data_IF_332831649007
#
_entry.id   IF_332831649007
#
_cell.length_a   1.000
_cell.length_b   1.000
_cell.length_c   1.000
_cell.angle_alpha   90.00
_cell.angle_beta   90.00
_cell.angle_gamma   90.00
#
_symmetry.space_group_name_H-M   'P 1'
#
loop_
_entity.id
_entity.type
_entity.pdbx_description
1 polymer ?
#
# COMPACT_ATOMS: atom_id res chain seq x y z
N UNK A 1 20.36 -8.85 1.96
CA UNK A 1 20.62 -10.26 2.29
C UNK A 1 19.63 -11.28 1.70
N UNK A 2 17.72 -10.88 1.55
CA UNK A 2 17.02 -10.97 1.00
C UNK A 2 17.04 -11.11 -0.45
N UNK A 3 17.71 -10.43 -1.43
CA UNK A 3 17.70 -10.06 -2.49
C UNK A 3 19.12 -11.05 -2.95
N UNK A 4 19.97 -11.80 -2.43
CA UNK A 4 20.79 -12.49 -2.67
C UNK A 4 20.84 -14.03 -2.75
N UNK A 5 19.74 -14.26 -1.67
CA UNK A 5 19.35 -15.80 -1.05
C UNK A 5 17.76 -15.92 -0.82
N UNK A 6 16.78 -15.49 -1.71
CA UNK A 6 15.63 -15.09 -1.54
C UNK A 6 15.10 -17.13 -0.95
N UNK A 7 16.01 -17.88 -1.82
CA UNK A 7 15.09 -19.00 -1.32
C UNK A 7 15.18 -19.90 0.16
N UNK A 8 16.37 -19.09 1.05
CA UNK A 8 16.80 -19.27 2.29
C UNK A 8 15.86 -18.74 3.03
N UNK A 9 15.07 -17.65 2.78
CA UNK A 9 13.75 -16.85 3.43
C UNK A 9 12.42 -17.95 3.31
N UNK A 10 12.17 -18.28 1.48
CA UNK A 10 11.13 -18.68 1.86
C UNK A 10 11.23 -19.94 2.41
N UNK A 11 12.20 -20.69 2.78
CA UNK A 11 11.90 -21.51 3.52
C UNK A 11 11.97 -21.97 4.86
N UNK A 12 12.84 -20.49 5.36
CA UNK A 12 12.45 -20.39 6.99
C UNK A 12 11.15 -19.70 7.08
N UNK A 13 10.27 -18.99 6.11
CA UNK A 13 8.72 -18.62 6.36
C UNK A 13 8.21 -19.72 6.33
N UNK A 14 8.36 -21.09 5.14
CA UNK A 14 7.40 -22.25 5.52
C UNK A 14 7.80 -22.57 6.34
N UNK A 15 8.73 -23.12 6.80
CA UNK A 15 9.24 -23.87 8.13
C UNK A 15 8.06 -23.23 9.52
N UNK A 16 8.07 -21.71 9.56
CA UNK A 16 7.35 -21.28 10.44
C UNK A 16 6.00 -21.55 10.10
N UNK A 17 5.39 -21.17 9.16
CA UNK A 17 4.05 -21.84 8.65
C UNK A 17 3.78 -23.39 8.81
N UNK A 18 4.54 -24.18 8.73
CA UNK A 18 4.25 -25.52 9.27
C UNK A 18 4.40 -25.39 10.63
N UNK A 19 4.63 -24.52 11.58
CA UNK A 19 4.77 -24.35 13.15
C UNK A 19 3.71 -24.05 13.45
N UNK A 20 2.92 -23.18 12.94
CA UNK A 20 1.72 -22.01 12.95
C UNK A 20 0.45 -23.26 12.95
N UNK A 21 1.04 -24.25 11.84
CA UNK A 21 -0.15 -24.99 11.04
C UNK A 21 -1.69 -24.11 10.99
N UNK A 22 -1.83 -23.54 10.61
CA UNK A 22 -2.62 -22.51 10.20
C UNK A 22 -3.07 -23.12 8.40
N UNK A 23 -4.57 -21.73 8.45
CA UNK A 23 -5.01 -22.19 6.89
C UNK A 23 -4.96 -20.32 6.64
N UNK A 24 -5.90 -20.28 5.21
CA UNK A 24 -5.86 -19.21 4.70
C UNK A 24 -7.27 -18.12 5.54
N UNK A 25 -8.21 -19.24 6.04
CA UNK A 25 -9.38 -19.08 6.71
C UNK A 25 -8.97 -18.23 7.89
N UNK A 26 -7.60 -18.62 8.79
CA UNK A 26 -7.49 -18.55 10.38
C UNK A 26 -6.48 -17.69 10.72
N UNK A 27 -5.73 -17.68 9.28
CA UNK A 27 -3.91 -17.36 9.12
C UNK A 27 -3.82 -15.89 8.48
N UNK A 28 -2.94 -15.24 9.02
CA UNK A 28 -2.25 -14.11 8.32
C UNK A 28 -1.24 -13.38 8.65
N UNK A 29 -0.21 -13.05 7.48
CA UNK A 29 1.28 -13.12 8.28
C UNK A 29 0.77 -10.98 8.09
N UNK A 30 2.07 -10.60 9.07
CA UNK A 30 1.75 -9.66 9.16
C UNK A 30 2.94 -9.03 9.30
N UNK A 31 3.99 -7.82 8.41
CA UNK A 31 4.67 -7.57 8.18
C UNK A 31 5.57 -6.43 8.43
N UNK A 32 6.59 -5.79 8.79
CA UNK A 32 7.12 -4.66 9.56
C UNK A 32 8.30 -4.54 8.26
N UNK A 33 8.81 -3.74 7.51
CA UNK A 33 9.63 -3.91 6.63
C UNK A 33 10.51 -2.61 6.60
N UNK A 34 11.97 -2.44 7.13
CA UNK A 34 12.73 -1.39 7.48
C UNK A 34 13.22 -0.66 6.07
N UNK A 35 13.17 -1.43 4.94
CA UNK A 35 13.59 -1.10 3.31
C UNK A 35 13.38 -2.33 2.15
N UNK A 36 13.79 -1.67 0.77
CA UNK A 36 14.05 -2.76 -0.18
C UNK A 36 12.51 -3.49 -0.22
N UNK A 37 11.58 -2.89 -0.05
CA UNK A 37 9.99 -4.03 0.36
C UNK A 37 9.91 -4.50 -1.20
N UNK A 38 10.32 -4.26 -2.33
CA UNK A 38 9.59 -4.84 -3.42
C UNK A 38 10.57 -6.43 -3.37
N UNK A 39 11.45 -6.41 -3.26
CA UNK A 39 12.21 -8.05 -3.13
C UNK A 39 11.91 -8.48 -1.84
N UNK A 40 11.50 -8.11 -0.40
CA UNK A 40 10.86 -9.11 0.35
C UNK A 40 9.84 -9.10 0.28
N UNK A 41 8.87 -8.14 -0.38
CA UNK A 41 7.50 -8.77 -0.65
C UNK A 41 7.23 -10.11 -1.19
N UNK A 42 7.85 -10.00 -2.61
CA UNK A 42 7.96 -10.73 -3.46
C UNK A 42 8.53 -12.55 -2.76
N UNK A 43 9.63 -12.05 -2.08
CA UNK A 43 10.36 -13.40 -1.34
C UNK A 43 8.77 -13.70 -0.21
N UNK A 44 8.32 -12.94 0.68
CA UNK A 44 7.30 -13.33 1.37
C UNK A 44 5.91 -14.02 0.85
N UNK A 45 5.62 -12.99 -0.54
CA UNK A 45 4.18 -14.22 -0.91
C UNK A 45 4.89 -15.39 -1.66
N UNK A 46 5.96 -15.51 -2.14
CA UNK A 46 6.03 -16.73 -2.77
C UNK A 46 6.00 -17.99 -1.44
N UNK A 47 6.27 -17.92 -0.71
CA UNK A 47 5.76 -18.63 0.93
C UNK A 47 4.48 -18.52 1.00
N UNK A 48 3.88 -17.78 1.07
CA UNK A 48 2.12 -17.61 1.60
C UNK A 48 1.80 -17.94 0.79
N UNK A 49 1.39 -17.28 -0.63
CA UNK A 49 0.87 -18.12 -1.45
C UNK A 49 0.53 -19.35 -1.78
N UNK A 50 1.48 -20.48 -1.21
CA UNK A 50 1.35 -21.77 -1.67
C UNK A 50 0.36 -22.40 0.02
N UNK A 51 -0.03 -21.82 0.51
CA UNK A 51 -0.99 -22.06 1.59
C UNK A 51 -2.44 -20.64 1.48
N UNK A 52 -2.34 -20.01 0.54
CA UNK A 52 -3.35 -19.01 0.23
C UNK A 52 -3.36 -17.59 1.16
N UNK A 53 -2.18 -18.02 2.16
CA UNK A 53 -2.06 -17.13 3.70
C UNK A 53 -1.65 -15.71 2.86
N UNK A 54 -2.55 -14.64 3.37
CA UNK A 54 -2.71 -13.35 3.43
C UNK A 54 -1.55 -12.22 4.02
N UNK A 55 -0.93 -11.11 3.60
CA UNK A 55 -0.02 -10.70 4.13
C UNK A 55 -0.25 -9.09 4.05
N UNK A 56 -0.59 -8.65 4.87
CA UNK A 56 -0.56 -7.37 5.50
C UNK A 56 0.12 -6.02 6.21
N UNK A 57 0.52 -5.38 6.19
CA UNK A 57 0.90 -4.55 6.93
C UNK A 57 1.86 -3.45 5.91
N UNK A 58 3.37 -2.97 6.03
CA UNK A 58 4.18 -1.96 5.32
C UNK A 58 5.29 -1.69 5.78
N UNK A 59 5.73 -0.64 5.21
CA UNK A 59 7.08 -0.51 5.28
C UNK A 59 7.07 0.67 6.45
N UNK A 60 7.89 0.75 7.73
CA UNK A 60 8.53 2.34 8.48
C UNK A 60 9.61 3.28 7.79
N UNK A 61 9.39 4.28 8.23
CA UNK A 61 10.41 5.47 7.66
C UNK A 61 11.68 5.13 8.13
N UNK A 62 11.86 4.77 9.35
CA UNK A 62 13.40 4.77 10.13
C UNK A 62 14.46 3.77 9.74
N UNK A 63 14.31 3.08 8.65
CA UNK A 63 14.75 2.34 8.58
C UNK A 63 15.21 0.89 9.24
N UNK A 64 14.65 0.80 10.08
CA UNK A 64 14.77 -0.16 11.47
C UNK A 64 13.45 -0.78 11.72
N UNK A 65 13.07 -2.08 12.21
CA UNK A 65 12.29 -2.75 12.90
C UNK A 65 12.68 -3.27 14.11
N UNK A 66 11.83 -3.80 14.47
CA UNK A 66 12.19 -4.32 16.04
C UNK A 66 11.13 -5.97 16.02
N UNK A 67 11.91 -7.12 16.54
CA UNK A 67 11.34 -8.58 16.97
C UNK A 67 12.10 -8.54 18.14
N UNK A 68 11.66 -9.39 18.76
CA UNK A 68 12.06 -10.04 20.14
C UNK A 68 12.10 -9.10 20.97
N UNK A 69 12.16 -8.07 21.35
CA UNK A 69 13.26 -7.05 22.01
C UNK A 69 14.16 -6.40 21.24
N UNK A 70 14.98 -6.62 19.94
CA UNK A 70 15.70 -6.50 19.11
C UNK A 70 15.32 -5.83 17.84
N UNK A 71 16.33 -4.74 17.68
CA UNK A 71 16.23 -3.67 16.86
C UNK A 71 17.36 -4.30 15.58
N UNK A 72 16.61 -3.84 14.52
CA UNK A 72 17.36 -4.57 13.39
C UNK A 72 17.30 -3.53 11.88
N UNK A 73 18.61 -3.23 11.32
CA UNK A 73 18.44 -2.06 10.41
C UNK A 73 18.25 -3.32 8.89
N UNK A 74 17.85 -2.54 7.85
CA UNK A 74 17.56 -3.29 6.57
C UNK A 74 17.35 -4.68 6.12
N UNK A 75 15.92 -4.58 7.40
CA UNK A 75 15.15 -5.92 7.56
C UNK A 75 13.60 -5.99 7.45
N UNK A 76 13.17 -7.17 7.57
CA UNK A 76 11.58 -7.34 7.74
C UNK A 76 11.27 -8.28 9.17
N UNK A 77 10.61 -7.38 9.97
CA UNK A 77 10.01 -8.68 11.02
C UNK A 77 8.91 -8.72 10.47
N UNK A 78 8.14 -10.37 10.83
CA UNK A 78 7.07 -10.44 10.48
C UNK A 78 6.36 -11.25 11.73
N UNK A 79 4.60 -11.39 12.13
CA UNK A 79 4.31 -12.32 12.43
C UNK A 79 3.20 -13.21 11.67
N UNK A 80 3.32 -14.21 12.62
CA UNK A 80 1.96 -15.10 12.06
C UNK A 80 1.14 -15.50 12.61
N UNK A 81 -0.51 -14.80 12.71
CA UNK A 81 -1.10 -14.60 13.59
C UNK A 81 -2.26 -15.66 13.10
N UNK A 82 -2.54 -16.42 13.90
CA UNK A 82 -4.05 -17.46 13.77
C UNK A 82 -4.75 -17.02 14.88
N UNK A 83 -5.96 -16.92 14.39
CA UNK A 83 -7.33 -16.80 15.00
C UNK A 83 -7.69 -18.02 15.23
N UNK A 84 -7.69 -19.10 16.73
CA UNK A 84 -7.87 -19.86 17.01
C UNK A 84 -9.40 -20.18 17.41
N UNK A 85 -10.25 -19.14 17.25
CA UNK A 85 -11.84 -19.34 17.25
C UNK A 85 -12.76 -18.95 16.33
N UNK A 86 -11.81 -18.12 15.40
CA UNK A 86 -13.02 -17.66 13.96
C UNK A 86 -11.72 -17.73 12.85
N UNK A 87 -12.17 -16.96 12.03
CA UNK A 87 -11.83 -16.56 10.78
C UNK A 87 -11.31 -15.02 10.81
N UNK A 88 -10.07 -15.10 9.74
CA UNK A 88 -9.47 -13.74 9.42
C UNK A 88 -9.93 -13.36 7.94
N UNK A 89 -9.63 -12.01 7.76
CA UNK A 89 -9.98 -11.58 5.94
C UNK A 89 -8.88 -10.25 6.20
N UNK A 90 -8.38 -10.02 5.14
CA UNK A 90 -7.67 -8.83 4.72
C UNK A 90 -8.66 -7.88 3.77
N UNK A 91 -8.35 -6.57 3.88
CA UNK A 91 -9.25 -5.65 3.09
C UNK A 91 -8.31 -4.47 2.43
N UNK A 92 -8.36 -4.20 1.19
CA UNK A 92 -7.76 -3.09 1.01
C UNK A 92 -8.97 -2.04 0.36
N UNK A 93 -8.16 -0.68 0.82
CA UNK A 93 -9.25 0.85 0.21
C UNK A 93 -8.49 1.55 -0.41
N UNK A 94 -8.69 1.78 -1.49
CA UNK A 94 -8.34 2.86 -2.45
C UNK A 94 -9.35 4.17 -2.64
N UNK A 95 -8.93 4.95 -2.44
CA UNK A 95 -9.99 6.49 -2.11
C UNK A 95 -9.86 7.30 -3.37
N UNK A 96 -9.22 7.12 -4.40
CA UNK A 96 -9.10 6.99 -5.59
C UNK A 96 -10.10 6.59 -6.88
N UNK A 97 -10.30 7.62 -7.97
CA UNK A 97 -10.67 7.02 -9.06
C UNK A 97 -9.57 7.86 -10.21
N UNK A 98 -10.02 6.64 -11.44
CA UNK A 98 -9.40 7.26 -12.65
C UNK A 98 -9.89 8.54 -13.18
N UNK A 99 -9.09 9.33 -13.71
CA UNK A 99 -9.98 10.27 -14.74
C UNK A 99 -9.87 9.95 -16.43
N UNK A 100 -10.26 9.24 -16.80
CA UNK A 100 -10.37 8.33 -17.77
C UNK A 100 -9.79 9.27 -19.03
N UNK A 101 -10.50 10.83 -19.05
CA UNK A 101 -10.02 11.49 -20.49
C UNK A 101 -8.50 11.87 -20.33
N UNK A 102 -7.81 11.31 -19.30
CA UNK A 102 -6.32 11.29 -18.89
C UNK A 102 -5.42 10.01 -19.09
N UNK A 103 -5.18 9.25 -19.85
CA UNK A 103 -4.78 8.67 -20.28
C UNK A 103 -2.52 8.58 -21.07
N UNK A 104 -2.20 7.80 -20.20
CA UNK A 104 -0.92 8.14 -21.10
C UNK A 104 -0.18 7.10 -20.86
N UNK A 105 1.26 6.85 -21.97
CA UNK A 105 2.10 5.97 -21.80
C UNK A 105 3.11 6.43 -21.71
N UNK A 106 3.84 5.67 -20.41
CA UNK A 106 5.15 6.55 -20.15
C UNK A 106 6.42 5.94 -20.98
N UNK A 107 7.55 7.04 -20.82
CA UNK A 107 8.77 7.05 -21.60
C UNK A 107 9.41 7.83 -21.23
N UNK A 108 11.19 7.55 -21.59
CA UNK A 108 12.08 8.02 -20.88
C UNK A 108 12.05 8.11 -19.20
N UNK A 109 11.60 6.53 -19.11
CA UNK A 109 11.93 6.00 -17.38
C UNK A 109 13.40 5.73 -16.44
N UNK A 110 13.70 6.42 -15.89
CA UNK A 110 14.93 5.55 -15.25
C UNK A 110 13.92 4.73 -13.83
N UNK A 111 14.56 3.57 -13.98
CA UNK A 111 13.79 2.45 -12.61
C UNK A 111 14.40 2.78 -11.83
N UNK A 112 15.88 3.08 -12.13
CA UNK A 112 16.75 2.84 -10.86
C UNK A 112 16.64 3.87 -9.59
N UNK A 113 16.42 5.21 -10.43
CA UNK A 113 16.11 6.29 -9.38
C UNK A 113 14.46 7.14 -9.81
N UNK A 114 13.49 6.17 -9.86
CA UNK A 114 12.31 6.35 -10.16
C UNK A 114 11.41 7.53 -10.44
N UNK A 115 12.26 7.75 -11.88
CA UNK A 115 12.34 9.07 -12.74
C UNK A 115 11.27 8.41 -13.75
N UNK A 116 10.15 9.66 -13.73
CA UNK A 116 8.97 9.59 -14.90
C UNK A 116 9.65 10.85 -15.85
N UNK A 117 9.80 10.43 -16.83
CA UNK A 117 10.43 11.46 -18.12
C UNK A 117 9.71 12.55 -18.56
N UNK A 118 9.14 11.52 -19.32
CA UNK A 118 7.87 11.92 -20.47
C UNK A 118 6.39 10.80 -20.10
N UNK A 119 5.25 11.38 -21.21
CA UNK A 119 4.01 11.48 -20.85
C UNK A 119 3.09 11.03 -22.35
N UNK A 120 3.23 10.75 -23.15
CA UNK A 120 2.51 10.60 -24.24
C UNK A 120 3.94 11.39 -25.37
N UNK A 121 5.09 11.07 -25.19
CA UNK A 121 6.27 12.02 -25.57
C UNK A 121 6.42 13.45 -25.14
N UNK A 122 5.73 14.18 -24.15
CA UNK A 122 5.93 15.08 -23.57
C UNK A 122 6.64 14.89 -22.42
N UNK A 123 7.01 16.50 -21.75
CA UNK A 123 7.84 16.55 -20.82
C UNK A 123 6.69 15.76 -19.33
N UNK A 124 6.81 15.13 -18.73
CA UNK A 124 5.71 14.14 -17.42
C UNK A 124 5.54 15.81 -16.36
N UNK A 125 6.45 16.59 -16.25
CA UNK A 125 5.81 17.86 -15.24
C UNK A 125 5.18 18.78 -16.38
N UNK A 126 5.50 18.90 -17.53
CA UNK A 126 4.64 19.98 -18.18
C UNK A 126 3.13 19.21 -18.73
N UNK A 127 2.74 18.12 -18.98
CA UNK A 127 1.78 17.46 -19.09
C UNK A 127 1.17 17.90 -17.84
N UNK A 128 1.59 17.31 -16.30
CA UNK A 128 1.03 17.32 -14.91
C UNK A 128 0.23 18.54 -14.75
N UNK A 129 1.22 19.85 -14.74
CA UNK A 129 0.85 21.03 -15.01
C UNK A 129 -0.08 21.58 -15.84
N UNK A 130 -0.04 21.21 -17.21
CA UNK A 130 -1.16 21.99 -18.14
C UNK A 130 -2.70 21.22 -17.83
N UNK A 131 -2.92 19.72 -17.41
CA UNK A 131 -3.85 19.36 -17.04
C UNK A 131 -4.26 19.70 -15.84
N UNK A 132 -3.88 19.76 -14.88
CA UNK A 132 -4.73 20.22 -13.46
C UNK A 132 -4.33 22.08 -13.12
N UNK A 133 -3.26 22.42 -14.07
CA UNK A 133 -3.61 24.12 -14.17
C UNK A 133 -3.01 24.65 -12.65
N UNK A 134 -1.95 23.76 -12.00
CA UNK A 134 -0.82 23.93 -11.25
C UNK A 134 0.63 24.66 -11.62
N UNK A 135 1.22 25.20 -10.74
CA UNK A 135 2.93 25.35 -10.86
C UNK A 135 3.52 24.62 -10.00
N UNK A 136 4.52 24.31 -10.92
CA UNK A 136 5.82 23.67 -10.27
C UNK A 136 5.64 23.18 -8.73
N UNK A 137 5.41 24.75 -8.33
CA UNK A 137 5.56 24.22 -6.38
C UNK A 137 4.65 23.81 -5.93
N UNK A 138 3.10 23.68 -6.47
CA UNK A 138 2.17 22.73 -6.08
C UNK A 138 1.97 21.19 -6.51
N UNK A 139 3.05 20.89 -7.31
CA UNK A 139 3.18 19.62 -7.82
C UNK A 139 3.14 18.91 -6.75
N UNK A 140 3.90 18.89 -5.60
CA UNK A 140 4.16 17.85 -4.35
C UNK A 140 2.89 17.80 -3.53
N UNK A 141 2.04 19.10 -3.52
CA UNK A 141 0.95 19.22 -2.63
C UNK A 141 -0.48 18.41 -3.38
N UNK A 142 -0.38 19.28 -4.74
CA UNK A 142 -1.31 18.36 -5.44
C UNK A 142 -1.23 16.57 -5.92
N UNK A 143 -0.31 16.11 -5.45
CA UNK A 143 -0.14 14.61 -6.15
C UNK A 143 -1.07 13.97 -4.59
N UNK A 144 -1.22 14.31 -3.64
CA UNK A 144 -2.24 14.21 -2.54
C UNK A 144 -3.39 14.33 -3.12
N UNK A 145 -3.58 14.84 -3.92
CA UNK A 145 -5.69 14.94 -4.91
C UNK A 145 -5.41 14.20 -6.18
N UNK A 146 -4.49 14.38 -6.86
CA UNK A 146 -4.16 13.90 -7.96
C UNK A 146 -3.01 13.11 -8.13
N UNK A 147 -2.74 11.98 -7.54
CA UNK A 147 -1.70 11.44 -8.11
C UNK A 147 -1.82 10.38 -9.45
N UNK A 148 -0.69 10.13 -10.06
CA UNK A 148 -1.05 8.90 -10.98
C UNK A 148 -1.39 7.65 -10.87
N UNK A 149 -2.22 6.68 -11.74
CA UNK A 149 -2.30 5.42 -11.08
C UNK A 149 -1.71 4.68 -11.89
N UNK A 150 -1.63 3.35 -11.99
CA UNK A 150 -0.97 2.31 -13.12
C UNK A 150 -1.93 1.16 -13.00
N UNK A 151 -2.92 1.17 -14.23
CA UNK A 151 -4.00 0.18 -14.13
C UNK A 151 -3.50 -1.59 -13.91
N UNK A 152 -3.76 -2.20 -13.71
CA UNK A 152 -3.44 -3.58 -13.94
C UNK A 152 -4.74 -4.55 -13.53
N UNK A 153 -5.32 -4.82 -14.63
CA UNK A 153 -6.90 -5.16 -14.64
C UNK A 153 -7.90 -4.33 -13.49
N UNK A 154 -8.77 -5.30 -13.07
CA UNK A 154 -9.26 -4.15 -11.97
C UNK A 154 -8.74 -3.16 -10.59
N UNK A 155 -7.58 -3.38 -10.80
CA UNK A 155 -6.86 -2.92 -9.77
C UNK A 155 -5.89 -1.77 -10.02
N UNK A 156 -5.62 -0.65 -9.14
CA UNK A 156 -4.95 0.45 -9.69
C UNK A 156 -4.22 0.68 -8.73
N UNK A 157 -2.93 0.85 -8.90
CA UNK A 157 -1.56 0.47 -8.41
C UNK A 157 -1.06 2.61 -8.20
N UNK A 158 -1.55 3.33 -7.02
CA UNK A 158 -1.47 4.51 -6.91
C UNK A 158 0.19 4.81 -7.12
N UNK A 159 1.17 5.96 -8.02
CA UNK A 159 2.00 6.17 -7.93
C UNK A 159 2.10 8.10 -7.54
N UNK A 160 2.59 8.15 -6.21
CA UNK A 160 2.55 9.39 -5.86
C UNK A 160 3.76 10.30 -6.23
N UNK A 161 3.91 11.53 -6.81
CA UNK A 161 5.16 12.06 -7.10
C UNK A 161 5.94 12.30 -5.73
N UNK A 162 7.03 12.30 -5.78
CA UNK A 162 8.24 12.69 -4.83
C UNK A 162 8.71 14.48 -5.21
N UNK A 163 9.17 14.09 -6.03
CA UNK A 163 10.25 15.21 -6.40
C UNK A 163 10.03 15.90 -8.29
N UNK A 164 10.47 16.93 -8.24
CA UNK A 164 10.42 17.52 -9.57
C UNK A 164 11.98 17.69 -10.17
N UNK A 165 12.42 17.11 -10.85
CA UNK A 165 13.68 17.26 -11.36
C UNK A 165 13.62 17.79 -12.86
N UNK A 166 14.01 18.55 -12.87
CA UNK A 166 13.61 19.84 -14.52
C UNK A 166 12.64 19.13 -14.92
N UNK A 167 12.44 18.83 -16.07
CA UNK A 167 11.09 18.33 -17.15
C UNK A 167 10.59 17.27 -16.39
N UNK A 168 11.11 16.18 -15.63
CA UNK A 168 10.82 14.87 -15.25
C UNK A 168 10.27 15.32 -13.44
N UNK A 169 9.59 14.16 -13.31
CA UNK A 169 9.01 13.62 -12.24
C UNK A 169 9.68 12.65 -11.65
N UNK A 170 10.19 12.78 -10.13
CA UNK A 170 10.43 11.45 -9.39
C UNK A 170 9.22 11.10 -8.36
N UNK A 171 9.42 9.75 -8.75
CA UNK A 171 7.70 8.97 -8.15
C UNK A 171 8.30 8.45 -6.83
N UNK A 172 7.22 7.87 -5.84
CA UNK A 172 7.41 7.16 -4.89
C UNK A 172 7.25 5.62 -5.76
N UNK A 173 7.00 5.57 -6.63
CA UNK A 173 6.93 3.66 -7.34
C UNK A 173 7.86 3.88 -8.52
N UNK A 174 8.18 2.95 -8.82
CA UNK A 174 9.07 2.75 -10.57
C UNK A 174 7.95 2.58 -11.29
N UNK A 175 7.85 3.54 -12.37
CA UNK A 175 7.42 3.60 -13.53
C UNK A 175 8.54 2.82 -14.59
N UNK A 176 7.58 1.91 -15.60
CA UNK A 176 8.51 1.14 -16.72
C UNK A 176 8.03 1.91 -17.97
N UNK A 177 9.14 2.27 -18.80
CA UNK A 177 8.84 2.29 -20.40
C UNK A 177 7.60 1.84 -20.68
N UNK A 178 6.41 2.33 -21.49
CA UNK A 178 5.33 1.54 -22.26
C UNK A 178 4.66 1.49 -21.01
N UNK A 179 4.95 1.64 -19.57
CA UNK A 179 3.76 1.63 -18.86
C UNK A 179 2.79 2.63 -18.93
N UNK A 180 1.22 2.13 -19.20
CA UNK A 180 -0.34 2.98 -19.45
C UNK A 180 -0.08 3.76 -18.07
N UNK A 181 0.22 4.78 -18.03
CA UNK A 181 -0.64 5.67 -16.76
C UNK A 181 -1.93 6.51 -16.87
N UNK A 182 -2.31 6.53 -15.75
CA UNK A 182 -4.09 7.58 -15.70
C UNK A 182 -3.73 8.25 -14.60
N UNK A 183 -4.27 9.26 -14.87
CA UNK A 183 -4.35 10.93 -13.62
C UNK A 183 -5.60 10.10 -12.32
N UNK A 184 -5.45 10.08 -11.64
CA UNK A 184 -6.34 9.90 -10.82
C UNK A 184 -6.42 11.25 -9.71
N UNK A 185 -8.29 11.15 -9.20
CA UNK A 185 -8.71 12.01 -8.67
C UNK A 185 -8.88 11.69 -6.96
N UNK A 186 -9.31 12.24 -6.68
CA UNK A 186 -10.21 11.91 -4.89
C UNK A 186 -11.79 11.92 -5.47
N UNK A 187 -11.97 10.28 -4.58
CA UNK A 187 -13.44 10.22 -4.51
C UNK A 187 -13.96 10.68 -3.82
N UNK A 188 -15.58 10.16 -3.37
CA UNK A 188 -15.95 10.63 -2.49
C UNK A 188 -14.95 9.49 -1.41
N UNK A 189 -14.15 9.76 -0.19
CA UNK A 189 -13.42 9.00 0.27
C UNK A 189 -14.38 8.49 1.54
N UNK A 190 -15.64 9.51 2.04
CA UNK A 190 -16.32 9.09 2.97
C UNK A 190 -17.23 7.82 2.81
N UNK A 191 -17.74 8.18 1.66
CA UNK A 191 -18.09 6.63 0.84
C UNK A 191 -17.69 5.70 0.73
N UNK A 192 -16.27 5.86 0.64
CA UNK A 192 -15.54 4.47 0.23
C UNK A 192 -15.44 3.87 1.41
N UNK A 193 -14.65 4.57 2.38
CA UNK A 193 -14.92 4.30 3.86
C UNK A 193 -16.29 3.45 4.45
N UNK A 194 -17.15 4.28 4.15
CA UNK A 194 -18.34 3.34 4.34
C UNK A 194 -18.52 2.14 3.63
N UNK A 195 -18.43 2.06 2.31
CA UNK A 195 -18.56 0.82 1.88
C UNK A 195 -17.39 0.18 2.31
N UNK A 196 -16.42 0.44 2.54
CA UNK A 196 -15.59 -0.74 3.12
C UNK A 196 -16.37 -1.12 4.70
N UNK A 197 -16.56 -0.31 5.24
CA UNK A 197 -16.97 -0.83 7.03
C UNK A 197 -18.51 -1.76 6.41
N UNK A 198 -18.95 -1.20 5.65
CA UNK A 198 -20.37 -2.35 5.31
C UNK A 198 -19.77 -3.67 4.46
N UNK A 199 -18.44 -3.82 3.73
CA UNK A 199 -18.19 -4.90 3.03
C UNK A 199 -17.77 -5.76 4.70
N UNK A 200 -17.15 -5.25 4.82
CA UNK A 200 -16.27 -6.17 6.56
C UNK A 200 -17.69 -6.38 7.39
N UNK A 201 -18.50 -4.95 7.71
CA UNK A 201 -19.59 -6.14 8.34
C UNK A 201 -20.62 -7.32 7.62
N UNK A 202 -20.50 -7.25 6.53
CA UNK A 202 -21.27 -8.10 5.76
C UNK A 202 -20.55 -9.62 5.79
N UNK A 203 -18.76 -9.48 6.07
CA UNK A 203 -18.35 -10.45 5.86
C UNK A 203 -18.11 -10.83 7.36
N UNK A 204 -18.11 -10.05 8.33
CA UNK A 204 -18.10 -10.70 9.83
C UNK A 204 -19.52 -9.64 10.79
N UNK A 205 -20.58 -10.24 10.56
CA UNK A 205 -21.22 -9.04 11.63
C UNK A 205 -20.84 -8.72 12.92
N UNK A 206 -19.66 -9.39 13.76
CA UNK A 206 -19.40 -9.05 15.01
C UNK A 206 -17.96 -9.04 14.92
N UNK A 207 -17.31 -8.56 14.08
CA UNK A 207 -15.73 -8.65 14.52
C UNK A 207 -14.88 -8.48 15.81
N UNK A 208 -14.21 -9.32 15.95
CA UNK A 208 -13.37 -9.01 17.38
C UNK A 208 -12.67 -8.09 17.36
N UNK A 209 -11.79 -8.40 16.14
CA UNK A 209 -10.48 -6.93 16.08
C UNK A 209 -10.28 -6.67 14.62
N UNK A 210 -9.40 -5.58 14.78
CA UNK A 210 -9.39 -4.77 13.44
C UNK A 210 -7.99 -4.01 13.45
N UNK A 211 -6.98 -5.00 12.63
CA UNK A 211 -5.81 -4.30 13.00
C UNK A 211 -5.87 -3.20 11.39
N UNK A 212 -5.24 -2.09 11.19
CA UNK A 212 -5.22 -1.48 9.81
C UNK A 212 -3.74 -0.56 10.00
N UNK A 213 -3.37 -0.69 8.56
CA UNK A 213 -2.21 0.44 8.47
C UNK A 213 -2.94 1.38 7.56
N UNK A 214 -2.55 2.63 7.49
CA UNK A 214 -2.72 3.89 6.93
C UNK A 214 -1.75 4.35 6.15
N UNK A 215 -1.73 4.72 4.43
CA UNK A 215 -0.70 5.55 4.11
C UNK A 215 -0.52 6.70 5.06
N UNK A 216 0.55 7.57 5.41
CA UNK A 216 0.88 8.62 5.33
C UNK A 216 0.43 9.41 4.71
N UNK A 217 0.31 9.52 3.63
CA UNK A 217 -0.49 10.83 2.80
C UNK A 217 -1.71 10.69 3.06
N UNK A 218 -2.70 9.42 2.75
CA UNK A 218 -3.73 9.22 3.45
C UNK A 218 -4.41 9.99 4.78
N UNK A 219 -3.47 9.38 6.09
CA UNK A 219 -3.43 10.21 6.98
C UNK A 219 -3.48 11.80 7.20
N UNK A 220 -2.34 12.43 6.37
CA UNK A 220 -2.08 13.60 6.34
C UNK A 220 -3.54 14.49 5.64
N UNK A 221 -4.48 13.56 4.51
CA UNK A 221 -5.02 14.18 4.35
C UNK A 221 -6.23 13.92 4.62
N UNK A 222 -7.04 13.15 5.33
CA UNK A 222 -7.67 13.22 6.30
C UNK A 222 -7.74 13.68 7.48
N UNK A 223 -6.55 14.26 8.32
CA UNK A 223 -6.53 15.20 9.17
C UNK A 223 -6.59 16.55 8.49
N UNK A 224 -6.06 16.91 7.50
CA UNK A 224 -6.03 18.23 6.75
C UNK A 224 -7.96 18.81 6.60
N UNK A 225 -8.48 17.80 6.26
CA UNK A 225 -10.05 17.35 5.91
C UNK A 225 -10.62 17.21 7.12
N UNK A 226 -9.91 17.27 8.38
CA UNK A 226 -10.71 17.12 9.62
C UNK A 226 -11.79 15.95 9.60
N UNK A 227 -10.97 14.96 8.92
CA UNK A 227 -12.08 13.53 8.96
C UNK A 227 -11.35 12.87 9.63
N UNK A 228 -10.15 12.81 10.34
CA UNK A 228 -9.35 11.60 10.88
C UNK A 228 -10.29 11.24 12.22
N UNK A 229 -10.82 11.90 12.93
CA UNK A 229 -11.43 11.34 14.43
C UNK A 229 -12.87 10.84 13.86
N UNK A 230 -13.63 11.32 12.97
CA UNK A 230 -14.69 10.64 12.04
C UNK A 230 -14.31 8.95 11.64
N UNK A 231 -13.32 8.66 10.91
CA UNK A 231 -12.71 7.83 10.24
C UNK A 231 -12.34 6.99 11.43
N UNK A 232 -11.15 7.08 12.44
CA UNK A 232 -11.03 6.04 13.74
C UNK A 232 -12.62 5.97 14.56
N UNK A 233 -13.50 6.95 14.61
CA UNK A 233 -14.59 6.13 15.40
C UNK A 233 -14.95 5.49 14.71
N UNK A 234 -15.73 5.27 13.43
CA UNK A 234 -16.08 4.31 12.54
C UNK A 234 -15.13 3.18 12.17
N UNK A 235 -14.40 2.89 12.15
CA UNK A 235 -13.39 1.57 12.54
C UNK A 235 -13.36 1.04 13.76
N UNK A 236 -13.63 1.99 14.84
CA UNK A 236 -13.61 1.30 16.19
C UNK A 236 -14.66 0.82 16.48
N UNK A 237 -16.13 1.20 15.49
CA UNK A 237 -17.35 0.52 16.16
C UNK A 237 -17.60 -0.43 15.39
N UNK A 238 -16.56 -1.10 14.62
CA UNK A 238 -16.40 -2.96 14.11
C UNK A 238 -16.07 -3.69 14.97
N UNK A 239 -15.16 -3.23 15.81
CA UNK A 239 -14.27 -3.96 17.31
C UNK A 239 -13.21 -3.24 17.76
N UNK A 240 -12.34 -3.95 18.22
CA UNK A 240 -11.37 -3.51 19.14
C UNK A 240 -10.24 -3.10 17.59
N UNK A 241 -10.24 -1.80 17.61
CA UNK A 241 -9.36 -1.03 16.19
C UNK A 241 -7.77 -0.70 17.07
N UNK A 242 -6.93 -1.11 16.17
CA UNK A 242 -5.10 -1.14 16.82
C UNK A 242 -4.89 -0.23 15.32
N UNK A 243 -4.07 0.28 15.23
CA UNK A 243 -3.74 0.30 13.81
C UNK A 243 -1.76 1.44 13.75
N UNK A 244 -1.52 1.49 12.34
CA UNK A 244 -0.11 2.12 12.56
C UNK A 244 -0.53 3.23 10.67
N UNK A 245 0.30 4.30 11.04
CA UNK A 245 1.01 5.00 9.78
C UNK A 245 1.74 4.52 9.30
N UNK A 246 2.08 4.12 7.76
CA UNK A 246 2.84 3.29 7.19
C UNK A 246 3.62 4.72 5.65
N UNK A 247 4.81 4.22 5.34
CA UNK A 247 5.55 4.77 4.65
C UNK A 247 5.28 4.08 3.11
N UNK A 248 3.96 3.39 2.92
CA UNK A 248 3.69 1.99 1.47
C UNK A 248 3.06 1.00 2.78
N UNK A 249 1.72 0.54 2.17
CA UNK A 249 1.17 -0.15 2.30
C UNK A 249 1.81 -1.73 1.74
N UNK A 250 1.42 -2.74 2.18
CA UNK A 250 1.53 -4.32 1.66
C UNK A 250 0.51 -4.94 1.90
N UNK A 251 0.19 -5.85 0.50
CA UNK A 251 -1.63 -6.38 0.41
C UNK A 251 -1.06 -7.54 -0.63
N UNK A 252 -0.86 -8.48 -0.14
CA UNK A 252 -0.24 -10.35 -0.18
C UNK A 252 0.90 -9.46 -1.35
N UNK A 253 0.88 -9.75 -2.70
CA UNK A 253 2.10 -9.48 -3.60
C UNK A 253 2.14 -7.96 -4.15
N UNK A 254 1.79 -7.12 -3.42
CA UNK A 254 1.48 -5.61 -3.96
C UNK A 254 1.57 -4.49 -2.87
N UNK A 255 2.62 -3.63 -3.46
CA UNK A 255 2.91 -2.57 -2.87
C UNK A 255 2.30 -1.79 -2.96
N UNK A 256 1.96 -1.11 -1.99
CA UNK A 256 0.12 0.12 -2.54
C UNK A 256 0.59 1.27 -1.51
N UNK A 257 0.46 2.14 -2.38
CA UNK A 257 0.49 3.75 -1.76
C UNK A 257 -1.13 4.67 -1.69
N UNK A 258 -0.82 5.45 -0.31
CA UNK A 258 -2.13 6.08 -0.42
C UNK A 258 -3.44 5.69 0.04
N UNK A 259 -3.23 4.33 0.24
CA UNK A 259 -4.14 3.39 0.81
C UNK A 259 -4.22 3.17 2.03
N UNK A 260 -5.52 2.28 2.44
CA UNK A 260 -5.04 1.70 3.83
C UNK A 260 -5.37 -0.45 3.27
N UNK A 261 -4.57 -0.63 4.27
CA UNK A 261 -4.73 -2.36 4.17
C UNK A 261 -5.46 -2.91 5.83
N UNK A 262 -6.21 -3.82 5.87
CA UNK A 262 -6.29 -3.95 7.25
C UNK A 262 -6.21 -5.85 7.32
N UNK A 263 -6.08 -5.99 8.44
CA UNK A 263 -7.32 -7.17 8.78
C UNK A 263 -7.95 -7.19 9.69
N UNK A 264 -8.86 -8.17 9.87
CA UNK A 264 -10.23 -7.86 10.17
C UNK A 264 -10.35 -9.49 10.98
N UNK A 265 -10.71 -9.96 12.43
CA UNK A 265 -10.62 -11.25 13.04
C UNK A 265 -11.94 -11.26 13.90
N UNK A 266 -12.61 -12.34 13.22
CA UNK A 266 -13.97 -13.02 13.66
C UNK A 266 -13.77 -13.19 15.54
#
# INVERSE_FOLDING_TARGET
>A
EVSVMPVKYIERLEQDLRKVNGSHRDTVCIDFCAGNDACVLTTMHAALRRQDISLVCGTGDAGKVSANGKIYEDAVAYALVRNQRGRVKTYKENIYQPMDEHRFIASKTDKKNYVLGELNGHSARQVYQDILKVTEKQILTQTFQNPFGKLNGDDTCIISIKEVQGNALVCFRQVNDSDVLVLLKLADYKEVVRDTIQKIRADFPRPSAVFSVNCLFRYKLFTEHGYMQEYLKEMSALGKHAGLVGYGEHYNDQFVNQSMTCVVFE
#
